data_IF_155677954409
#
_entry.id   IF_155677954409
#
_cell.length_a   1.000
_cell.length_b   1.000
_cell.length_c   1.000
_cell.angle_alpha   90.00
_cell.angle_beta   90.00
_cell.angle_gamma   90.00
#
_symmetry.space_group_name_H-M   'P 1'
#
loop_
_entity.id
_entity.type
_entity.pdbx_description
1 polymer ?
#
# COMPACT_ATOMS: atom_id res chain seq x y z
N UNK A 1 -12.68 -29.90 -43.07
CA UNK A 1 -12.33 -29.21 -42.22
C UNK A 1 -11.64 -28.05 -43.39
N UNK A 2 -11.86 -27.78 -44.51
CA UNK A 2 -11.10 -26.99 -44.96
C UNK A 2 -11.36 -25.70 -45.12
N UNK A 3 -13.08 -25.63 -45.58
CA UNK A 3 -14.29 -24.88 -45.55
C UNK A 3 -14.11 -23.91 -44.21
N UNK A 4 -13.68 -24.64 -43.23
CA UNK A 4 -13.53 -23.76 -41.84
C UNK A 4 -12.64 -23.45 -41.77
N UNK A 5 -11.30 -23.22 -42.20
CA UNK A 5 -9.86 -22.99 -42.21
C UNK A 5 -9.81 -21.81 -43.07
N UNK A 6 -10.57 -21.90 -44.43
CA UNK A 6 -11.33 -21.04 -45.08
C UNK A 6 -11.54 -19.54 -44.80
N UNK A 7 -12.82 -19.63 -44.21
CA UNK A 7 -13.90 -19.11 -43.69
C UNK A 7 -12.70 -18.28 -42.52
N UNK A 8 -12.04 -18.98 -41.59
CA UNK A 8 -10.94 -18.38 -40.65
C UNK A 8 -10.33 -17.42 -41.25
N UNK A 9 -9.64 -17.71 -42.40
CA UNK A 9 -8.12 -17.42 -42.76
C UNK A 9 -9.08 -15.89 -43.73
N UNK A 10 -10.31 -15.74 -44.16
CA UNK A 10 -11.07 -14.71 -44.80
C UNK A 10 -11.17 -14.05 -43.45
N UNK A 11 -11.48 -13.92 -42.83
CA UNK A 11 -11.74 -13.09 -41.45
C UNK A 11 -11.21 -12.84 -41.20
N UNK A 12 -9.30 -13.39 -40.56
CA UNK A 12 -8.10 -13.03 -40.37
C UNK A 12 -7.73 -11.80 -41.29
N UNK A 13 -7.95 -12.00 -42.64
CA UNK A 13 -7.28 -11.05 -43.78
C UNK A 13 -8.19 -9.40 -43.48
N UNK A 14 -9.43 -9.86 -43.24
CA UNK A 14 -10.46 -8.48 -43.31
C UNK A 14 -10.21 -8.33 -41.90
N UNK A 15 -9.96 -8.80 -40.61
CA UNK A 15 -9.26 -8.24 -39.78
C UNK A 15 -7.42 -7.10 -39.96
N UNK A 16 -7.31 -7.69 -40.59
CA UNK A 16 -5.89 -6.98 -41.05
C UNK A 16 -6.14 -6.20 -41.90
N UNK A 17 -6.81 -6.26 -42.95
CA UNK A 17 -6.73 -4.90 -43.79
C UNK A 17 -7.72 -3.70 -42.76
N UNK A 18 -8.71 -4.11 -42.18
CA UNK A 18 -9.25 -2.99 -40.52
C UNK A 18 -8.33 -2.59 -39.64
N UNK A 19 -7.22 -3.38 -39.64
CA UNK A 19 -6.13 -2.66 -38.53
C UNK A 19 -5.50 -1.81 -39.00
N UNK A 20 -5.25 -2.39 -40.34
CA UNK A 20 -3.78 -1.75 -41.27
C UNK A 20 -4.76 -0.37 -41.43
N UNK A 21 -6.16 -0.20 -41.66
CA UNK A 21 -6.59 0.69 -42.34
C UNK A 21 -6.92 1.69 -40.87
N UNK A 22 -7.04 1.23 -39.90
CA UNK A 22 -6.99 2.07 -38.29
C UNK A 22 -5.80 2.80 -38.46
N UNK A 23 -4.25 2.01 -38.64
CA UNK A 23 -3.17 2.31 -38.00
C UNK A 23 -2.63 3.77 -39.40
N UNK A 24 -3.45 3.51 -40.66
CA UNK A 24 -3.22 4.41 -41.51
C UNK A 24 -3.60 5.65 -41.06
N UNK A 25 -4.87 6.07 -40.39
CA UNK A 25 -5.56 7.11 -40.08
C UNK A 25 -5.13 7.50 -39.17
N UNK A 26 -4.00 6.58 -38.42
CA UNK A 26 -4.02 6.98 -36.94
C UNK A 26 -2.38 7.79 -37.12
N UNK A 27 -1.08 7.19 -38.12
CA UNK A 27 -0.19 7.96 -38.89
C UNK A 27 -0.68 9.67 -39.58
N UNK A 28 -1.51 9.40 -40.11
CA UNK A 28 -2.22 10.86 -40.64
C UNK A 28 -2.30 11.72 -40.12
N UNK A 29 -2.68 11.47 -38.84
CA UNK A 29 -3.11 12.50 -37.67
C UNK A 29 -1.74 12.78 -36.88
N UNK A 30 -0.52 11.96 -36.64
CA UNK A 30 0.50 12.13 -35.84
C UNK A 30 1.59 13.03 -37.00
N UNK A 31 1.32 13.15 -38.08
CA UNK A 31 2.13 13.88 -38.64
C UNK A 31 1.13 15.44 -38.85
N UNK A 32 0.79 16.48 -38.14
CA UNK A 32 -0.19 17.39 -38.15
C UNK A 32 1.26 18.24 -38.29
N UNK A 33 1.82 18.17 -39.14
CA UNK A 33 3.24 19.55 -38.95
C UNK A 33 1.91 21.16 -39.14
N UNK A 34 2.09 21.82 -37.61
CA UNK A 34 1.27 22.88 -37.60
C UNK A 34 1.18 23.72 -38.79
N UNK A 35 0.96 23.45 -39.89
CA UNK A 35 1.11 24.91 -40.79
C UNK A 35 0.79 26.23 -40.73
N UNK A 36 0.73 27.13 -40.56
CA UNK A 36 1.33 28.64 -39.70
C UNK A 36 0.59 29.00 -41.10
N UNK A 37 0.86 28.77 -41.83
CA UNK A 37 0.44 29.23 -43.40
C UNK A 37 -0.96 28.76 -43.98
N UNK A 38 -1.80 27.80 -43.53
CA UNK A 38 -2.75 27.39 -43.76
C UNK A 38 -4.12 27.73 -43.07
N UNK A 39 -4.48 28.88 -44.04
CA UNK A 39 -5.68 29.85 -43.30
C UNK A 39 -4.76 31.26 -43.51
N UNK A 40 -3.74 32.22 -43.61
CA UNK A 40 -3.14 33.02 -43.55
C UNK A 40 -4.09 33.49 -44.53
N UNK A 41 -4.11 33.36 -45.52
CA UNK A 41 -4.94 34.06 -46.37
C UNK A 41 -6.75 33.97 -46.65
N UNK A 42 -6.82 33.66 -45.50
CA UNK A 42 -8.12 33.15 -45.15
C UNK A 42 -8.66 34.85 -44.55
N UNK A 43 -7.52 35.26 -43.25
CA UNK A 43 -7.90 36.11 -42.32
C UNK A 43 -7.67 37.77 -43.22
N UNK A 44 -9.26 38.68 -43.33
CA UNK A 44 -8.93 39.38 -43.45
C UNK A 44 -7.97 40.56 -43.08
N UNK A 45 -6.44 41.30 -44.20
CA UNK A 45 -6.06 41.95 -43.40
C UNK A 45 -6.48 43.37 -42.96
N UNK A 46 -7.47 43.84 -43.72
CA UNK A 46 -8.18 45.10 -43.60
C UNK A 46 -9.16 45.44 -42.20
N UNK A 47 -9.23 44.20 -41.85
CA UNK A 47 -9.95 43.95 -40.31
C UNK A 47 -8.59 43.81 -39.24
N UNK A 48 -7.52 43.57 -38.92
CA UNK A 48 -6.51 43.27 -38.32
C UNK A 48 -6.47 44.68 -37.19
N UNK A 49 -6.66 45.93 -37.36
CA UNK A 49 -6.88 46.95 -36.46
C UNK A 49 -7.88 46.98 -35.14
N UNK A 50 -8.86 45.92 -35.99
CA UNK A 50 -9.80 45.54 -35.01
C UNK A 50 -9.99 44.21 -34.18
N UNK A 51 -9.11 43.40 -35.10
CA UNK A 51 -9.17 41.95 -34.76
C UNK A 51 -7.69 41.83 -33.54
N UNK A 52 -6.85 42.62 -33.61
CA UNK A 52 -5.79 43.26 -32.91
C UNK A 52 -6.26 43.88 -31.56
N UNK A 53 -6.73 44.94 -31.55
CA UNK A 53 -7.72 45.18 -30.67
C UNK A 53 -8.70 44.18 -29.56
N UNK A 54 -9.37 43.49 -30.96
CA UNK A 54 -10.30 42.17 -29.65
C UNK A 54 -8.96 41.16 -29.30
N UNK A 55 -8.02 40.73 -29.57
CA UNK A 55 -7.10 39.91 -29.14
C UNK A 55 -6.87 40.63 -28.05
N UNK A 56 -5.94 41.97 -27.53
CA UNK A 56 -5.64 42.66 -26.73
C UNK A 56 -6.64 42.85 -25.99
N UNK A 57 -7.69 43.04 -25.68
CA UNK A 57 -8.96 43.24 -24.85
C UNK A 57 -9.01 42.03 -24.59
N UNK A 58 -8.89 40.75 -25.12
CA UNK A 58 -9.49 39.38 -24.10
C UNK A 58 -7.77 39.21 -23.47
N UNK A 59 -6.73 39.27 -24.36
CA UNK A 59 -5.87 39.34 -22.93
C UNK A 59 -5.47 39.62 -22.17
N UNK A 60 -5.90 41.37 -22.17
CA UNK A 60 -6.49 41.83 -20.59
C UNK A 60 -7.47 41.55 -19.48
N UNK A 61 -8.29 40.75 -20.33
CA UNK A 61 -9.43 40.33 -19.80
C UNK A 61 -9.08 38.98 -18.97
N UNK A 62 -8.34 38.01 -19.89
CA UNK A 62 -7.87 36.50 -19.09
C UNK A 62 -6.86 36.88 -18.16
N UNK A 63 -5.88 37.78 -18.18
CA UNK A 63 -5.00 38.10 -17.17
C UNK A 63 -5.89 38.57 -16.01
N UNK A 64 -6.75 39.55 -16.36
CA UNK A 64 -6.98 40.21 -15.16
C UNK A 64 -8.16 39.26 -14.31
N UNK A 65 -9.13 38.58 -15.07
CA UNK A 65 -9.93 37.40 -14.72
C UNK A 65 -8.45 36.60 -13.87
N UNK A 66 -7.39 35.84 -14.31
CA UNK A 66 -6.50 34.50 -13.75
C UNK A 66 -5.79 35.43 -12.81
N UNK A 67 -5.61 36.96 -12.41
CA UNK A 67 -4.94 37.52 -11.17
C UNK A 67 -5.94 37.77 -10.24
N UNK A 68 -7.18 37.81 -10.79
CA UNK A 68 -8.56 37.57 -9.37
C UNK A 68 -8.31 36.65 -8.74
N UNK A 69 -8.38 35.28 -9.67
CA UNK A 69 -8.43 34.32 -9.38
C UNK A 69 -7.33 33.71 -7.88
N UNK A 70 -6.20 34.44 -8.50
CA UNK A 70 -5.21 33.61 -7.70
C UNK A 70 -4.78 34.48 -6.45
N UNK A 71 -5.34 36.02 -6.45
CA UNK A 71 -5.63 36.92 -5.78
C UNK A 71 -6.66 36.27 -4.36
N UNK A 72 -7.66 36.41 -5.10
CA UNK A 72 -8.94 36.23 -3.91
C UNK A 72 -8.96 34.75 -4.19
N UNK A 73 -9.23 34.05 -4.87
CA UNK A 73 -9.54 32.77 -4.69
C UNK A 73 -8.91 31.39 -5.52
N UNK A 74 -7.23 31.41 -4.53
CA UNK A 74 -6.66 30.83 -4.60
C UNK A 74 -6.26 29.25 -4.61
N UNK A 75 -7.40 28.81 -3.87
CA UNK A 75 -7.99 27.71 -3.35
C UNK A 75 -8.66 26.95 -4.47
N UNK A 76 -9.46 27.54 -5.76
CA UNK A 76 -9.82 26.68 -6.34
C UNK A 76 -8.41 26.23 -8.08
N UNK A 77 -7.36 27.06 -7.83
CA UNK A 77 -6.08 26.59 -8.83
C UNK A 77 -5.11 25.81 -7.97
N UNK A 78 -5.48 25.82 -6.61
CA UNK A 78 -4.23 25.42 -5.93
C UNK A 78 -5.49 23.99 -5.41
N UNK A 79 -4.59 22.48 -5.93
CA UNK A 79 -5.08 21.45 -4.76
C UNK A 79 -5.14 21.82 -3.21
N UNK A 80 -6.66 21.40 -2.84
CA UNK A 80 -6.98 21.79 -0.98
C UNK A 80 -6.12 21.57 0.15
N UNK A 81 -4.76 22.23 -0.18
CA UNK A 81 -3.72 22.12 0.76
C UNK A 81 -4.19 22.77 2.04
N UNK A 82 -5.39 23.38 2.22
CA UNK A 82 -6.26 23.56 3.41
C UNK A 82 -6.72 22.19 4.30
N UNK A 83 -6.62 20.94 3.89
CA UNK A 83 -7.28 19.20 4.14
C UNK A 83 -5.79 18.78 4.73
N UNK A 84 -4.46 19.31 3.75
CA UNK A 84 -3.56 18.57 4.57
C UNK A 84 -3.34 18.45 6.11
N UNK A 85 -3.43 20.17 6.77
CA UNK A 85 -3.05 19.86 8.23
C UNK A 85 -3.92 19.45 8.97
N UNK A 86 -5.56 18.88 8.95
CA UNK A 86 -6.26 18.52 9.77
C UNK A 86 -5.89 17.21 9.47
N UNK A 87 -5.33 16.27 8.24
CA UNK A 87 -4.75 14.95 7.87
C UNK A 87 -3.21 14.67 8.97
N UNK A 88 -2.21 15.67 8.97
CA UNK A 88 -1.26 15.79 9.61
C UNK A 88 -1.50 15.97 11.24
N UNK A 89 -2.41 16.57 11.75
CA UNK A 89 -2.90 16.45 13.26
C UNK A 89 -4.05 15.31 13.57
N UNK A 90 -4.42 14.60 12.49
CA UNK A 90 -4.77 13.04 12.52
C UNK A 90 -3.84 12.13 13.20
N UNK A 91 -2.80 12.23 12.05
CA UNK A 91 -1.22 11.54 12.01
C UNK A 91 -0.91 11.53 13.61
N UNK A 92 -1.02 13.11 14.39
CA UNK A 92 -0.42 12.74 15.34
C UNK A 92 -0.78 12.15 16.69
N UNK A 93 -2.06 12.02 15.96
CA UNK A 93 -3.00 11.95 17.30
C UNK A 93 -2.61 10.09 17.45
N UNK A 94 -2.99 9.68 16.23
CA UNK A 94 -2.89 7.99 15.84
C UNK A 94 -1.96 8.02 16.47
N UNK A 95 -0.16 8.84 16.44
CA UNK A 95 1.07 8.01 17.04
C UNK A 95 0.41 8.39 18.46
N UNK A 96 0.51 9.01 18.91
CA UNK A 96 -0.39 9.04 20.89
C UNK A 96 -0.70 7.99 21.19
N UNK A 97 -2.13 7.46 20.33
CA UNK A 97 -2.41 6.53 20.70
C UNK A 97 -2.18 5.19 20.41
N UNK A 98 -0.92 5.29 19.68
CA UNK A 98 -0.40 3.74 19.10
C UNK A 98 0.67 3.90 20.62
N UNK A 99 0.93 4.91 20.63
CA UNK A 99 2.26 5.07 21.87
C UNK A 99 1.76 4.27 22.85
N UNK A 100 0.52 4.75 23.64
CA UNK A 100 -0.35 4.53 24.37
C UNK A 100 -0.33 3.18 24.46
N UNK A 101 -0.93 2.49 23.76
CA UNK A 101 -1.39 1.17 23.36
C UNK A 101 0.11 0.55 23.54
N UNK A 102 1.47 0.43 22.87
CA UNK A 102 2.75 0.14 23.39
C UNK A 102 3.01 0.44 24.45
N UNK A 103 2.49 0.94 25.40
CA UNK A 103 2.64 1.37 27.36
C UNK A 103 1.50 -0.02 27.70
N UNK A 104 0.63 0.31 27.25
CA UNK A 104 -0.52 -0.37 27.65
C UNK A 104 -0.16 -2.11 27.21
N UNK A 105 0.42 -2.74 26.45
CA UNK A 105 0.55 -3.64 25.87
C UNK A 105 2.35 -4.37 26.49
N UNK A 106 3.17 -3.14 27.43
CA UNK A 106 4.10 -3.10 28.05
C UNK A 106 3.91 -3.40 29.33
N UNK A 107 2.79 -3.01 29.70
CA UNK A 107 2.20 -3.30 31.27
C UNK A 107 1.32 -4.47 31.11
N UNK A 108 0.78 -5.26 30.10
CA UNK A 108 -0.23 -6.41 30.90
C UNK A 108 0.99 -7.27 29.98
N UNK A 109 2.73 -7.16 29.43
CA UNK A 109 3.51 -8.48 29.33
C UNK A 109 4.10 -8.24 30.53
N UNK A 110 3.64 -7.17 31.53
CA UNK A 110 4.67 -6.99 32.99
C UNK A 110 3.83 -7.92 34.13
N UNK A 111 2.43 -7.78 33.55
CA UNK A 111 1.16 -8.47 34.77
C UNK A 111 1.79 -10.17 34.08
N UNK A 112 1.54 -10.33 32.71
CA UNK A 112 1.63 -11.88 33.16
C UNK A 112 3.21 -12.46 33.42
N UNK A 113 4.16 -11.45 33.35
CA UNK A 113 5.48 -11.87 34.17
C UNK A 113 5.20 -12.15 35.72
N UNK A 114 4.58 -11.37 36.59
CA UNK A 114 4.18 -11.34 37.47
C UNK A 114 3.21 -12.64 37.97
N UNK A 115 2.59 -12.93 36.61
CA UNK A 115 1.44 -13.75 37.02
C UNK A 115 1.78 -15.22 37.03
N UNK A 116 3.10 -15.42 35.85
CA UNK A 116 3.83 -16.73 35.70
C UNK A 116 4.55 -16.88 37.04
N UNK A 117 5.45 -15.57 38.05
CA UNK A 117 5.86 -15.96 38.76
C UNK A 117 5.14 -16.40 40.27
N UNK A 118 3.91 -16.19 40.07
CA UNK A 118 2.80 -16.50 41.19
C UNK A 118 2.51 -17.93 41.32
N UNK A 119 2.16 -18.21 39.68
CA UNK A 119 2.48 -19.88 39.61
C UNK A 119 3.35 -20.87 39.29
N UNK A 120 4.56 -20.08 39.45
CA UNK A 120 5.84 -20.55 39.60
C UNK A 120 6.13 -20.98 41.03
N UNK A 121 5.71 -20.22 42.08
CA UNK A 121 5.89 -20.10 43.29
C UNK A 121 5.01 -20.85 44.22
N UNK A 122 3.21 -20.58 43.31
CA UNK A 122 2.26 -21.84 44.24
C UNK A 122 2.73 -23.13 43.84
N UNK A 123 3.42 -23.53 42.85
CA UNK A 123 3.58 -24.78 42.31
C UNK A 123 4.92 -25.43 43.03
N UNK A 124 5.93 -24.35 43.46
CA UNK A 124 6.79 -24.77 44.04
C UNK A 124 6.41 -25.10 45.74
N UNK A 125 5.81 -23.99 45.96
CA UNK A 125 4.90 -24.27 47.61
C UNK A 125 4.46 -25.79 47.62
N UNK A 126 3.32 -26.05 46.23
CA UNK A 126 2.09 -27.19 46.43
C UNK A 126 3.56 -28.24 46.08
N UNK A 127 4.83 -28.13 45.38
CA UNK A 127 6.27 -29.24 45.78
C UNK A 127 6.80 -29.37 47.35
N UNK A 128 6.53 -28.31 47.55
CA UNK A 128 7.49 -27.99 49.15
C UNK A 128 6.25 -28.70 50.16
N UNK A 129 5.19 -28.70 50.26
CA UNK A 129 4.17 -29.29 50.90
C UNK A 129 3.80 -30.86 50.82
N UNK A 130 4.01 -31.04 49.36
CA UNK A 130 4.00 -32.46 49.02
C UNK A 130 4.89 -33.44 49.96
N UNK A 131 6.01 -32.79 50.45
CA UNK A 131 7.47 -33.40 50.42
C UNK A 131 7.72 -33.96 52.10
N UNK A 132 6.60 -33.36 52.88
CA UNK A 132 6.51 -33.81 54.04
C UNK A 132 5.44 -34.55 54.46
N UNK A 133 4.73 -35.40 54.02
CA UNK A 133 3.72 -37.10 54.14
C UNK A 133 4.43 -38.15 54.28
N UNK A 134 4.98 -38.45 55.14
CA UNK A 134 5.57 -39.69 55.63
C UNK A 134 5.66 -41.23 54.78
N UNK A 135 6.16 -41.12 54.50
CA UNK A 135 6.77 -43.02 54.41
C UNK A 135 5.68 -43.72 55.74
N UNK A 136 4.82 -44.58 55.36
CA UNK A 136 5.76 -45.92 55.97
C UNK A 136 5.69 -47.16 54.96
N UNK A 137 6.57 -47.95 55.35
CA UNK A 137 7.61 -48.94 54.61
C UNK A 137 5.95 -50.18 54.93
N UNK A 138 5.52 -51.08 54.03
CA UNK A 138 5.44 -52.74 54.15
C UNK A 138 5.03 -53.59 52.26
N UNK A 139 5.82 -54.46 52.54
CA UNK A 139 5.10 -55.66 51.51
C UNK A 139 6.20 -55.87 50.39
N UNK A 140 6.65 -56.66 50.39
CA UNK A 140 7.25 -57.19 49.40
C UNK A 140 6.64 -58.71 49.03
N UNK A 141 6.30 -58.76 47.55
CA UNK A 141 5.89 -60.15 46.92
C UNK A 141 6.22 -59.89 45.45
N UNK A 142 6.90 -60.81 44.27
CA UNK A 142 7.98 -60.70 43.45
C UNK A 142 7.24 -60.96 42.12
N UNK A 143 7.79 -60.66 40.91
CA UNK A 143 7.10 -61.78 39.44
C UNK A 143 7.19 -60.56 38.45
N UNK A 144 7.47 -60.76 37.11
CA UNK A 144 8.19 -59.69 36.51
C UNK A 144 7.94 -60.15 34.92
N UNK A 145 8.13 -58.75 34.06
CA UNK A 145 8.54 -58.73 32.89
C UNK A 145 7.59 -58.56 31.89
N UNK A 146 7.26 -57.19 31.26
CA UNK A 146 7.80 -57.48 29.82
C UNK A 146 8.36 -55.63 29.11
N UNK A 147 9.47 -55.74 28.23
CA UNK A 147 9.19 -54.63 27.53
C UNK A 147 9.45 -53.21 27.17
N UNK A 148 10.34 -52.72 26.92
CA UNK A 148 10.44 -51.37 26.82
C UNK A 148 10.32 -50.59 25.35
N UNK A 149 9.84 -49.22 25.28
CA UNK A 149 9.88 -48.77 24.26
C UNK A 149 10.45 -46.93 25.10
N UNK A 150 11.53 -46.60 24.54
CA UNK A 150 12.13 -45.53 24.30
C UNK A 150 11.46 -44.19 24.07
N UNK A 151 11.21 -42.84 23.95
CA UNK A 151 11.49 -42.18 22.58
C UNK A 151 12.13 -40.83 23.70
N UNK A 152 13.06 -40.42 22.94
CA UNK A 152 13.87 -39.27 23.24
C UNK A 152 13.09 -37.96 23.06
N UNK A 153 14.14 -36.75 23.74
CA UNK A 153 14.09 -35.53 22.76
C UNK A 153 14.31 -33.98 23.04
N UNK A 154 15.25 -33.92 24.23
CA UNK A 154 15.97 -33.23 24.63
C UNK A 154 16.45 -31.65 23.98
N UNK A 155 15.69 -30.29 24.54
CA UNK A 155 16.31 -29.42 24.81
C UNK A 155 17.58 -29.29 23.08
N UNK A 156 17.16 -28.02 22.26
CA UNK A 156 17.85 -27.34 21.62
C UNK A 156 17.58 -25.78 21.61
N UNK A 157 18.67 -24.49 22.38
CA UNK A 157 18.40 -23.61 21.99
C UNK A 157 18.91 -22.68 20.66
N UNK A 158 18.50 -22.03 20.02
CA UNK A 158 19.38 -20.92 19.06
C UNK A 158 19.36 -19.76 19.22
N UNK A 159 20.33 -18.73 19.70
CA UNK A 159 20.75 -17.66 20.15
C UNK A 159 21.06 -17.34 18.63
N UNK A 160 20.15 -16.23 17.66
CA UNK A 160 21.00 -15.62 16.88
C UNK A 160 21.44 -14.53 17.05
N UNK A 161 22.90 -14.08 16.81
CA UNK A 161 23.70 -12.51 17.35
C UNK A 161 23.33 -11.62 16.30
N UNK A 162 23.42 -10.48 16.09
CA UNK A 162 24.02 -9.19 15.48
C UNK A 162 25.20 -9.48 14.74
N UNK A 163 25.28 -9.08 13.61
CA UNK A 163 26.81 -8.60 12.97
C UNK A 163 26.18 -7.43 11.92
N UNK A 164 27.21 -6.49 11.88
CA UNK A 164 27.10 -5.45 10.96
C UNK A 164 27.97 -6.13 9.66
N UNK A 165 27.79 -4.85 8.33
CA UNK A 165 28.65 -5.01 7.65
C UNK A 165 27.97 -4.54 6.54
N UNK A 166 28.16 -3.13 6.23
CA UNK A 166 29.68 -2.27 5.25
C UNK A 166 29.44 -0.66 5.28
#
# INVERSE_FOLDING_TARGET
>A
MTFKLGSLLLVLAVLMVLVTAQRRRQNTRTNDEWNYRDGADRVNMRGVANLTQVLDDWRFDILNQMKGLLQNDHQTLLPDYSRIQPLSEALDDLFKEFNALKERLGELTEKFTTIESFIDEVKASRANTGGQASAPSSGAAAGPASGPIQRQGGRRVIRKKTAQST
#
